data_IF_701330612446
#
_entry.id   IF_701330612446
#
_cell.length_a   1.000
_cell.length_b   1.000
_cell.length_c   1.000
_cell.angle_alpha   90.00
_cell.angle_beta   90.00
_cell.angle_gamma   90.00
#
_symmetry.space_group_name_H-M   'P 1'
#
loop_
_entity.id
_entity.type
_entity.pdbx_description
1 polymer ?
#
# COMPACT_ATOMS: atom_id res chain seq x y z
N UNK A 1 -17.40 6.09 8.51
CA UNK A 1 -17.29 5.86 7.26
C UNK A 1 -15.99 7.09 6.78
N UNK A 2 -15.20 6.81 5.86
CA UNK A 2 -14.14 7.66 5.33
C UNK A 2 -15.23 8.38 4.40
N UNK A 3 -14.12 10.16 3.83
CA UNK A 3 -14.67 11.00 3.11
C UNK A 3 -13.75 10.35 1.50
N UNK A 4 -14.73 10.11 0.58
CA UNK A 4 -14.11 9.76 -0.99
C UNK A 4 -14.52 11.12 -1.85
N UNK A 5 -13.16 11.41 -2.55
CA UNK A 5 -12.09 10.01 -2.64
C UNK A 5 -11.04 10.42 -1.92
N UNK A 6 -10.80 9.07 -1.67
CA UNK A 6 -9.76 8.61 -0.68
C UNK A 6 -8.39 7.40 -0.86
N UNK A 7 -7.41 7.71 -0.49
CA UNK A 7 -5.98 6.96 -0.53
C UNK A 7 -6.02 6.55 1.06
N UNK A 8 -6.16 5.13 1.23
CA UNK A 8 -5.15 4.62 2.43
C UNK A 8 -4.67 4.03 2.18
N UNK A 9 -3.52 4.69 3.48
CA UNK A 9 -2.15 4.15 4.14
C UNK A 9 -2.33 2.89 5.00
N UNK A 10 -1.74 2.14 5.19
CA UNK A 10 -1.69 0.89 6.51
C UNK A 10 -0.19 0.73 6.27
N UNK A 11 0.30 1.30 7.56
CA UNK A 11 1.74 1.19 7.57
C UNK A 11 2.24 1.39 9.37
N UNK A 12 3.74 0.83 9.70
CA UNK A 12 3.80 0.80 10.76
C UNK A 12 5.01 2.06 10.81
N UNK A 13 5.47 2.98 11.72
CA UNK A 13 6.23 4.00 12.00
C UNK A 13 7.25 3.59 12.88
N UNK A 14 8.50 2.39 12.86
CA UNK A 14 8.96 1.50 13.45
C UNK A 14 10.38 2.19 13.45
N UNK A 15 10.93 2.61 12.21
CA UNK A 15 12.29 2.58 11.64
C UNK A 15 12.10 4.36 10.67
N UNK A 16 12.82 4.80 10.87
CA UNK A 16 13.26 6.03 10.60
C UNK A 16 13.50 5.80 8.68
N UNK A 17 14.63 5.01 8.06
CA UNK A 17 14.63 4.53 7.04
C UNK A 17 13.07 4.19 6.60
N UNK A 18 12.16 3.44 6.71
CA UNK A 18 10.82 3.20 6.37
C UNK A 18 9.83 4.29 6.02
N UNK A 19 9.84 4.97 7.24
CA UNK A 19 8.72 5.56 7.72
C UNK A 19 8.68 7.46 6.81
N UNK A 20 10.54 7.89 6.84
CA UNK A 20 10.67 9.19 6.39
C UNK A 20 10.21 9.18 4.97
N UNK A 21 9.88 7.98 4.17
CA UNK A 21 9.16 8.43 2.88
C UNK A 21 7.90 8.87 2.66
N UNK A 22 7.32 8.75 4.38
CA UNK A 22 5.59 8.95 3.76
C UNK A 22 5.88 10.73 4.40
N UNK A 23 7.12 11.75 4.50
CA UNK A 23 7.28 13.02 4.07
C UNK A 23 7.00 13.29 2.76
N UNK A 24 6.76 12.74 1.66
CA UNK A 24 6.83 12.82 0.10
C UNK A 24 5.04 13.31 0.80
N UNK A 25 4.60 13.08 1.35
CA UNK A 25 2.64 13.17 1.31
C UNK A 25 2.57 14.59 1.58
N UNK A 26 3.37 15.03 2.34
CA UNK A 26 3.43 16.74 2.08
C UNK A 26 3.12 17.59 0.55
N UNK A 27 3.70 16.89 -0.47
CA UNK A 27 3.77 17.80 -1.44
C UNK A 27 2.65 17.18 -2.17
N UNK A 28 2.09 15.65 -1.33
CA UNK A 28 0.90 15.23 -2.36
C UNK A 28 -0.12 15.62 -1.95
N UNK A 29 -0.49 16.14 -0.60
CA UNK A 29 -1.60 16.44 0.56
C UNK A 29 -1.53 18.19 -0.37
N UNK A 30 -0.76 18.99 -0.59
CA UNK A 30 -1.01 20.25 -1.62
C UNK A 30 -1.39 20.01 -2.81
N UNK A 31 -1.25 19.02 -3.15
CA UNK A 31 -1.47 18.81 -4.96
C UNK A 31 -2.85 18.22 -5.15
N UNK A 32 -3.32 17.66 -4.24
CA UNK A 32 -4.36 16.67 -4.21
C UNK A 32 -5.75 17.38 -3.00
N UNK A 33 -5.92 18.84 -2.77
CA UNK A 33 -6.78 18.95 -1.87
C UNK A 33 -8.20 18.58 -1.89
N UNK A 34 -8.31 17.88 -2.82
CA UNK A 34 -9.64 17.05 -2.89
C UNK A 34 -9.64 15.79 -2.98
N UNK A 35 -8.70 14.81 -2.19
CA UNK A 35 -8.61 13.57 -1.90
C UNK A 35 -8.13 13.37 -0.28
N UNK A 36 -9.06 12.46 0.18
CA UNK A 36 -9.00 12.35 1.60
C UNK A 36 -7.67 11.59 1.60
N UNK A 37 -6.88 11.49 2.35
CA UNK A 37 -5.43 10.61 2.92
C UNK A 37 -5.78 10.09 4.52
N UNK A 38 -6.12 8.65 4.06
CA UNK A 38 -6.08 8.15 5.71
C UNK A 38 -5.05 7.27 6.00
N UNK A 39 -3.88 7.60 6.88
CA UNK A 39 -3.29 6.84 7.65
C UNK A 39 -3.83 6.15 8.81
N UNK A 40 -3.95 4.49 9.32
CA UNK A 40 -3.69 3.62 9.96
C UNK A 40 -2.52 2.45 10.22
N UNK A 41 -2.02 2.85 11.26
CA UNK A 41 -0.69 2.46 11.77
C UNK A 41 -0.56 2.98 13.49
N UNK A 42 1.15 3.19 13.17
CA UNK A 42 1.62 3.78 14.61
C UNK A 42 3.01 3.66 14.88
N UNK A 43 3.28 3.60 15.72
CA UNK A 43 4.80 2.98 16.54
C UNK A 43 5.44 4.25 16.70
N UNK A 44 7.12 4.23 17.36
CA UNK A 44 7.51 5.25 18.14
C UNK A 44 8.14 6.51 17.07
N UNK A 45 7.97 6.27 15.81
CA UNK A 45 7.74 7.32 14.96
C UNK A 45 6.31 8.48 14.93
N UNK A 46 5.48 8.06 15.21
CA UNK A 46 4.31 8.72 14.83
C UNK A 46 3.91 9.98 15.09
N UNK A 47 4.52 10.14 15.98
CA UNK A 47 4.68 11.88 16.62
C UNK A 47 5.34 12.78 15.36
N UNK A 48 6.54 12.47 14.86
CA UNK A 48 7.01 12.98 14.05
C UNK A 48 6.96 12.95 12.65
N UNK A 49 5.89 11.78 12.14
CA UNK A 49 5.43 12.43 10.71
C UNK A 49 3.76 13.11 11.45
N UNK A 50 3.12 13.12 12.42
CA UNK A 50 1.99 13.50 12.72
C UNK A 50 2.67 15.32 12.61
N UNK A 51 3.43 15.76 13.05
CA UNK A 51 3.68 17.18 13.02
C UNK A 51 3.88 17.69 12.03
N UNK A 52 4.22 16.57 11.04
CA UNK A 52 4.36 17.68 9.56
C UNK A 52 3.00 17.55 8.44
N UNK A 53 2.62 16.16 8.85
CA UNK A 53 1.32 16.38 8.04
C UNK A 53 0.17 16.35 8.82
N UNK A 54 -0.06 16.02 9.95
CA UNK A 54 -1.65 17.26 10.60
C UNK A 54 -2.11 18.27 10.20
N UNK A 55 -1.25 19.26 9.47
CA UNK A 55 -1.49 20.87 9.05
C UNK A 55 -2.20 20.59 8.11
N UNK A 56 -2.72 19.26 7.21
CA UNK A 56 -3.24 19.20 6.06
C UNK A 56 -4.64 19.03 6.79
N UNK A 57 -5.43 19.34 5.64
CA UNK A 57 -7.07 19.68 6.17
C UNK A 57 -7.13 17.63 5.79
N UNK A 58 -7.07 17.70 4.67
CA UNK A 58 -7.35 16.33 4.07
C UNK A 58 -6.39 14.99 4.46
N UNK A 59 -5.43 15.14 5.59
CA UNK A 59 -4.51 14.24 6.00
C UNK A 59 -5.51 13.89 7.57
N UNK A 60 -5.80 12.39 7.35
CA UNK A 60 -6.74 11.88 8.95
C UNK A 60 -5.58 10.84 9.51
N UNK A 61 -5.50 10.61 10.34
CA UNK A 61 -4.22 9.24 11.15
C UNK A 61 -5.96 8.62 11.86
N UNK A 62 -5.96 7.72 11.93
CA UNK A 62 -6.79 6.57 12.26
C UNK A 62 -6.25 6.03 13.57
N UNK A 63 -4.89 5.94 13.82
CA UNK A 63 -3.99 5.18 15.09
C UNK A 63 -3.68 3.78 14.84
N UNK A 64 -3.87 2.84 15.04
CA UNK A 64 -3.61 1.40 15.28
C UNK A 64 -4.84 0.52 15.06
N UNK A 65 -5.25 0.49 13.91
CA UNK A 65 -6.36 -0.66 13.68
C UNK A 65 -6.43 -2.04 14.41
N UNK A 66 -8.29 -2.36 15.27
CA UNK A 66 -7.90 -3.43 15.56
C UNK A 66 -8.15 -4.75 14.45
N UNK A 67 -7.15 -5.49 14.42
CA UNK A 67 -7.21 -6.95 13.54
C UNK A 67 -7.93 -8.06 14.07
N UNK A 68 -8.53 -8.75 13.05
CA UNK A 68 -8.48 -8.75 11.41
C UNK A 68 -9.58 -7.91 11.15
N UNK A 69 -10.68 -7.51 12.23
CA UNK A 69 -12.25 -6.49 11.75
C UNK A 69 -11.72 -5.28 11.17
N UNK A 70 -11.15 -4.72 11.73
CA UNK A 70 -10.82 -3.31 11.61
C UNK A 70 -10.27 -2.69 10.05
N UNK A 71 -9.34 -4.08 9.92
CA UNK A 71 -8.05 -4.01 8.94
C UNK A 71 -9.05 -4.03 8.08
N UNK A 72 -9.89 -4.92 7.80
CA UNK A 72 -10.82 -5.25 6.42
C UNK A 72 -12.12 -4.55 6.53
N UNK A 73 -12.55 -3.47 7.05
CA UNK A 73 -13.50 -2.59 6.95
C UNK A 73 -12.67 -1.69 6.09
N UNK A 74 -11.55 -0.74 6.76
CA UNK A 74 -10.85 0.22 6.28
C UNK A 74 -10.35 -0.23 5.05
N UNK A 75 -9.86 -1.32 4.58
CA UNK A 75 -9.62 -1.84 3.33
C UNK A 75 -11.13 -1.81 1.89
N UNK A 76 -12.16 -2.04 3.02
CA UNK A 76 -13.63 -1.99 2.03
C UNK A 76 -13.80 -0.52 1.81
N UNK A 77 -13.54 0.41 2.72
CA UNK A 77 -13.82 1.70 2.47
C UNK A 77 -12.69 2.26 1.70
N UNK A 78 -11.51 2.20 1.48
CA UNK A 78 -10.57 3.27 0.96
C UNK A 78 -10.92 2.50 -0.50
N UNK A 79 -10.78 3.84 -1.58
CA UNK A 79 -10.83 3.70 -3.38
C UNK A 79 -9.53 3.09 -3.84
N UNK A 80 -8.00 3.78 -3.32
CA UNK A 80 -6.82 3.08 -3.25
C UNK A 80 -5.89 2.83 -2.17
N UNK A 81 -5.14 1.63 -2.24
CA UNK A 81 -4.11 1.66 -1.68
C UNK A 81 -2.70 2.00 -1.56
N UNK A 82 -2.20 2.78 -0.66
CA UNK A 82 -1.28 3.52 -1.17
C UNK A 82 0.27 2.97 -0.32
N UNK A 83 0.86 1.82 -0.65
CA UNK A 83 2.58 1.86 0.57
C UNK A 83 3.38 2.75 -0.01
N UNK A 84 2.89 3.96 1.22
CA UNK A 84 4.57 4.66 0.65
C UNK A 84 5.75 4.71 1.88
N UNK A 85 6.56 3.87 1.25
CA UNK A 85 7.81 3.63 1.99
C UNK A 85 9.03 3.61 1.97
N UNK A 86 10.10 3.84 2.33
CA UNK A 86 11.70 3.94 2.11
C UNK A 86 12.68 2.53 2.47
N UNK A 87 11.67 1.44 2.53
CA UNK A 87 12.52 0.34 2.77
C UNK A 87 10.75 -0.86 2.96
N UNK A 88 10.80 -2.51 2.41
CA UNK A 88 10.09 -2.71 2.84
C UNK A 88 10.76 -4.51 2.65
N UNK A 89 10.37 -5.22 2.95
CA UNK A 89 11.11 -6.33 2.49
C UNK A 89 9.64 -7.59 1.86
N UNK A 90 8.68 -7.18 2.45
CA UNK A 90 7.52 -8.40 1.91
C UNK A 90 6.24 -7.69 3.01
N UNK A 91 5.67 -6.92 2.29
CA UNK A 91 4.56 -5.72 2.55
C UNK A 91 3.21 -6.86 2.91
N UNK A 92 3.02 -6.94 4.24
CA UNK A 92 1.89 -7.62 4.62
C UNK A 92 0.64 -7.38 4.11
N UNK A 93 0.47 -5.54 4.86
CA UNK A 93 -0.34 -4.72 4.05
C UNK A 93 -0.85 -4.98 2.56
N UNK A 94 0.50 -4.42 1.86
CA UNK A 94 0.41 -4.76 0.01
C UNK A 94 -0.29 -5.79 0.17
N UNK A 95 0.09 -7.13 0.25
CA UNK A 95 -1.01 -8.33 0.00
C UNK A 95 -2.48 -8.24 0.70
N UNK A 96 -2.42 -7.95 1.85
CA UNK A 96 -3.99 -7.62 2.52
C UNK A 96 -4.46 -6.81 1.19
N UNK A 97 -4.02 -5.70 0.59
CA UNK A 97 -5.31 -4.37 0.20
C UNK A 97 -5.61 -5.39 -1.23
N UNK A 98 -4.41 -6.18 -1.73
CA UNK A 98 -4.61 -6.43 -3.46
C UNK A 98 -5.57 -7.68 -3.19
N UNK A 99 -5.70 -8.82 -1.90
CA UNK A 99 -6.47 -9.65 -1.61
C UNK A 99 -8.24 -8.87 -0.93
N UNK A 100 -7.91 -7.75 -0.80
CA UNK A 100 -9.29 -7.17 -0.73
C UNK A 100 -9.89 -6.72 -2.01
N UNK A 101 -9.38 -6.90 -3.28
CA UNK A 101 -9.04 -5.96 -4.47
C UNK A 101 -9.10 -4.95 -4.36
N UNK A 102 -8.03 -4.17 -3.76
CA UNK A 102 -7.84 -2.62 -3.54
C UNK A 102 -6.58 -2.14 -5.07
N UNK A 103 -6.93 -1.68 -5.80
CA UNK A 103 -5.79 -0.64 -6.41
C UNK A 103 -4.87 -0.18 -5.98
N UNK A 104 -3.43 -0.80 -5.74
CA UNK A 104 -2.24 -0.16 -4.85
C UNK A 104 -1.63 0.27 -5.77
N UNK A 105 -0.59 1.02 -4.89
CA UNK A 105 0.58 1.93 -5.55
C UNK A 105 2.01 1.47 -4.33
N UNK A 106 2.74 1.44 -4.76
CA UNK A 106 3.69 0.72 -3.66
C UNK A 106 5.47 1.61 -4.40
N UNK A 107 6.02 1.75 -3.22
CA UNK A 107 7.69 2.61 -3.67
C UNK A 107 8.00 1.84 -4.34
N UNK A 108 8.81 1.63 -5.07
CA UNK A 108 9.82 0.77 -5.91
C UNK A 108 11.12 0.98 -5.06
N UNK A 109 10.90 0.17 -3.74
CA UNK A 109 12.11 -0.45 -2.78
C UNK A 109 11.92 -1.87 -2.34
N UNK A 110 13.07 -2.46 -2.21
CA UNK A 110 13.07 -3.94 -1.58
C UNK A 110 12.87 -4.72 -2.21
N UNK A 111 11.31 -5.48 -1.62
CA UNK A 111 10.85 -6.53 -1.94
C UNK A 111 9.08 -6.40 -2.14
N UNK A 112 9.09 -5.22 -2.37
CA UNK A 112 7.82 -4.43 -3.00
C UNK A 112 7.67 -4.96 -4.52
N UNK A 113 8.56 -4.85 -5.41
CA UNK A 113 8.35 -5.27 -6.72
C UNK A 113 8.28 -6.70 -7.42
N UNK A 114 8.56 -7.91 -6.04
CA UNK A 114 7.93 -9.31 -6.26
C UNK A 114 6.28 -9.09 -5.79
N UNK A 115 5.60 -8.67 -5.10
CA UNK A 115 4.82 -8.23 -4.66
C UNK A 115 3.24 -7.80 -5.62
N UNK A 116 3.96 -7.30 -6.56
CA UNK A 116 3.14 -6.83 -7.75
C UNK A 116 3.65 -7.34 -9.46
N UNK A 117 3.03 -7.45 -10.26
CA UNK A 117 3.19 -6.97 -11.45
C UNK A 117 2.71 -5.48 -12.18
N UNK A 118 3.82 -4.56 -12.19
CA UNK A 118 3.61 -3.03 -12.59
C UNK A 118 3.09 -2.92 -14.00
N UNK A 119 1.85 -1.84 -13.56
CA UNK A 119 0.73 -1.74 -14.34
C UNK A 119 -0.03 -2.74 -14.87
N UNK A 120 -0.08 -3.86 -13.90
CA UNK A 120 -1.07 -4.78 -14.26
C UNK A 120 -1.75 -5.27 -12.63
N UNK A 121 -0.90 -5.81 -12.00
CA UNK A 121 -1.61 -5.54 -10.19
C UNK A 121 -1.63 -4.79 -9.39
N UNK A 122 -0.56 -3.48 -9.68
CA UNK A 122 -0.38 -2.57 -9.06
C UNK A 122 0.50 -1.47 -10.12
N UNK A 123 0.69 -0.17 -9.54
CA UNK A 123 1.69 0.40 -9.53
C UNK A 123 3.08 0.97 -8.59
N UNK A 124 3.95 0.37 -9.35
CA UNK A 124 5.53 1.18 -8.37
C UNK A 124 5.41 2.37 -9.20
N UNK A 125 6.39 2.98 -8.20
CA UNK A 125 6.54 4.54 -8.40
C UNK A 125 7.84 4.89 -7.59
N UNK A 126 9.22 5.61 -8.51
CA UNK A 126 10.06 5.50 -7.40
C UNK A 126 10.11 6.58 -5.98
N UNK A 127 11.11 5.66 -5.71
CA UNK A 127 11.38 6.69 -4.27
C UNK A 127 11.73 7.77 -4.11
N UNK A 128 10.74 8.47 -3.62
CA UNK A 128 11.25 10.33 -3.23
C UNK A 128 9.95 10.63 -4.46
N UNK A 129 9.38 10.18 -5.30
CA UNK A 129 8.86 10.96 -6.51
C UNK A 129 7.61 11.33 -5.92
N UNK A 130 6.94 12.29 -5.44
CA UNK A 130 5.43 12.87 -5.33
C UNK A 130 5.27 13.05 -6.60
N UNK A 131 5.62 13.22 -7.61
CA UNK A 131 4.61 13.31 -9.05
C UNK A 131 3.80 11.88 -9.18
N UNK A 132 4.84 11.17 -9.36
CA UNK A 132 4.39 9.47 -10.06
C UNK A 132 3.87 9.38 -8.99
N UNK A 133 3.58 9.32 -7.87
CA UNK A 133 2.33 8.93 -6.54
C UNK A 133 1.21 9.65 -7.16
N UNK A 134 1.28 11.30 -7.55
CA UNK A 134 0.25 11.96 -7.60
C UNK A 134 -0.46 11.46 -8.66
N UNK A 135 0.10 11.40 -10.03
CA UNK A 135 -0.46 10.59 -11.59
C UNK A 135 -1.13 9.04 -11.06
N UNK A 136 -0.05 8.44 -10.84
CA UNK A 136 -1.09 7.14 -10.33
C UNK A 136 -2.51 7.24 -9.42
N UNK A 137 -2.37 7.68 -8.31
CA UNK A 137 -3.31 8.55 -7.56
C UNK A 137 -4.56 8.77 -8.52
N UNK A 138 -4.04 9.51 -8.65
CA UNK A 138 -4.88 10.74 -10.07
C UNK A 138 -5.76 9.41 -11.11
N UNK A 139 -5.20 8.42 -11.80
CA UNK A 139 -5.22 7.56 -13.23
C UNK A 139 -6.37 6.98 -12.04
N UNK A 140 -6.02 6.40 -11.16
CA UNK A 140 -6.85 5.00 -10.57
C UNK A 140 -8.54 5.60 -9.86
N UNK A 141 -8.22 7.21 -9.26
CA UNK A 141 -9.66 7.67 -9.11
C UNK A 141 -10.80 7.77 -10.07
N UNK A 142 -9.89 8.30 -11.36
CA UNK A 142 -10.59 8.84 -12.63
C UNK A 142 -10.89 7.38 -13.58
N UNK A 143 -10.06 6.55 -13.53
CA UNK A 143 -10.37 5.18 -14.27
C UNK A 143 -11.29 4.35 -13.15
N UNK A 144 -12.14 4.49 -12.98
CA UNK A 144 -12.79 3.41 -12.29
C UNK A 144 -12.60 1.78 -12.75
N UNK A 145 -12.47 1.84 -13.81
CA UNK A 145 -12.76 0.34 -14.98
C UNK A 145 -10.85 -0.20 -14.58
N UNK A 146 -10.27 0.88 -14.75
CA UNK A 146 -8.73 0.11 -14.91
C UNK A 146 -8.11 -0.33 -12.87
N UNK A 147 -8.62 1.00 -12.12
CA UNK A 147 -9.05 0.47 -10.70
C UNK A 147 -9.24 -1.12 -10.50
N UNK A 148 -10.59 -1.40 -10.84
CA UNK A 148 -11.29 -2.19 -10.81
C UNK A 148 -10.43 -3.36 -10.98
N UNK A 149 -10.15 -3.45 -12.91
CA UNK A 149 -9.62 -4.27 -13.46
C UNK A 149 -7.90 -4.86 -12.64
N UNK A 150 -7.55 -3.95 -12.24
CA UNK A 150 -6.04 -3.88 -11.28
C UNK A 150 -6.43 -4.86 -9.32
N UNK A 151 -7.42 -4.15 -9.11
CA UNK A 151 -8.11 -5.05 -7.92
C UNK A 151 -7.87 -6.17 -8.10
N UNK A 152 -8.66 -6.72 -8.90
CA UNK A 152 -9.11 -7.93 -9.72
C UNK A 152 -7.76 -8.93 -10.19
N UNK A 153 -6.94 -8.70 -10.71
CA UNK A 153 -5.59 -8.93 -11.27
C UNK A 153 -4.89 -8.80 -10.45
N UNK A 154 -4.50 -8.13 -9.07
CA UNK A 154 -3.96 -8.15 -8.12
C UNK A 154 -4.31 -9.06 -6.75
N UNK A 155 -5.82 -9.12 -6.40
CA UNK A 155 -6.38 -10.33 -5.82
C UNK A 155 -5.52 -11.71 -6.48
N UNK A 156 -6.00 -12.62 -7.79
CA UNK A 156 -5.58 -13.54 -8.26
C UNK A 156 -4.01 -13.35 -8.63
N UNK A 157 -3.51 -12.37 -8.21
CA UNK A 157 -1.64 -12.91 -8.69
C UNK A 157 -1.63 -13.22 -6.51
N UNK A 158 -2.16 -12.55 -5.85
CA UNK A 158 -1.38 -12.89 -4.68
C UNK A 158 -2.25 -14.12 -3.75
N UNK A 159 -3.28 -14.68 -4.36
CA UNK A 159 -3.85 -15.68 -4.20
C UNK A 159 -3.00 -16.70 -4.93
N UNK A 160 -3.08 -16.87 -6.20
CA UNK A 160 -1.83 -17.86 -7.32
C UNK A 160 -0.60 -17.99 -6.52
N UNK A 161 0.32 -16.63 -6.07
CA UNK A 161 1.73 -16.80 -5.69
C UNK A 161 1.92 -16.97 -4.45
N UNK A 162 1.24 -16.51 -3.83
CA UNK A 162 1.24 -16.61 -2.12
C UNK A 162 1.06 -17.06 -1.54
N UNK A 163 -0.06 -18.38 -1.92
CA UNK A 163 -1.06 -19.33 -1.24
C UNK A 163 -0.26 -20.42 -1.02
N UNK A 164 -0.19 -20.66 0.43
CA UNK A 164 0.72 -21.70 1.71
C UNK A 164 0.64 -22.97 0.60
N UNK A 165 -0.33 -23.44 -0.09
CA UNK A 165 0.22 -24.75 -0.84
C UNK A 165 0.63 -24.56 -1.82
N UNK A 166 0.63 -23.61 -2.59
CA UNK A 166 1.63 -23.14 -3.86
C UNK A 166 3.24 -23.44 -3.06
N UNK A 167 3.11 -22.37 -2.30
CA UNK A 167 4.82 -22.48 -1.42
C UNK A 167 5.33 -23.43 -1.03
N UNK A 168 4.58 -24.32 -0.40
CA UNK A 168 4.66 -25.73 0.15
C UNK A 168 5.41 -26.12 -0.72
N UNK A 169 4.52 -26.65 -2.56
CA UNK A 169 4.77 -27.26 -3.27
C UNK A 169 6.02 -27.16 -3.98
N UNK A 170 6.72 -25.39 -3.84
CA UNK A 170 7.44 -24.95 -4.46
C UNK A 170 8.80 -25.08 -3.66
N UNK A 171 9.08 -25.18 -2.45
CA UNK A 171 9.92 -25.77 -0.95
C UNK A 171 10.20 -26.99 -1.27
N UNK A 172 9.50 -27.83 -1.29
CA UNK A 172 9.49 -29.31 -1.59
C UNK A 172 10.28 -29.61 -2.76
N UNK A 173 9.87 -29.05 -3.76
CA UNK A 173 10.72 -29.27 -4.99
C UNK A 173 11.54 -28.90 -5.18
N UNK A 174 12.20 -27.70 -4.56
CA UNK A 174 13.89 -27.25 -4.38
C UNK A 174 14.61 -28.04 -3.52
N UNK A 175 13.88 -28.42 -1.98
CA UNK A 175 14.83 -29.17 -1.18
C UNK A 175 14.68 -30.46 -1.85
N UNK A 176 13.72 -31.01 -2.40
CA UNK A 176 14.26 -32.79 -3.42
C UNK A 176 15.26 -32.31 -4.40
N UNK A 177 15.70 -31.24 -4.84
CA UNK A 177 16.50 -31.01 -6.10
C UNK A 177 18.21 -31.19 -5.16
N UNK A 178 18.10 -30.55 -4.04
CA UNK A 178 19.45 -30.57 -3.22
C UNK A 178 19.89 -32.03 -2.33
N UNK A 179 19.06 -32.95 -2.36
CA UNK A 179 18.80 -34.65 -2.07
C UNK A 179 19.01 -35.09 -2.71
N UNK A 180 19.73 -35.04 -4.15
CA UNK A 180 20.35 -35.64 -5.27
C UNK A 180 21.51 -35.17 -5.14
#
# INVERSE_FOLDING_TARGET
>A
KLKHPCVGLLQRSNWWGKTSEMLILKKVLEKMPDVNFYWAGGGPLQDRILSELNAYENFHFLGRLEYPDKVREFFSEIDVYALVTGMDLASLSLKEAQLMRKPVIATNVGGNPEMMIDGKTGFLVEKGNHEQLIEKIRLLLEDKKLAKDMGDSGHKFIDYTFNWEVVAKNFIKIARSYLK
#
